data_IF_812877758314
#
_entry.id   IF_812877758314
#
_cell.length_a   1.000
_cell.length_b   1.000
_cell.length_c   1.000
_cell.angle_alpha   90.00
_cell.angle_beta   90.00
_cell.angle_gamma   90.00
#
_symmetry.space_group_name_H-M   'P 1'
#
loop_
_entity.id
_entity.type
_entity.pdbx_description
1 polymer ?
#
# COMPACT_ATOMS: atom_id res chain seq x y z
N UNK A 1 17.13 -5.25 -0.34
CA UNK A 1 15.53 -5.61 -0.09
C UNK A 1 15.18 -6.70 -0.57
N UNK A 2 14.21 -7.30 -0.53
CA UNK A 2 13.42 -8.30 -1.42
C UNK A 2 12.10 -7.97 -1.78
N UNK A 3 12.35 -8.31 -3.01
CA UNK A 3 11.08 -7.72 -3.84
C UNK A 3 10.44 -8.83 -4.09
N UNK A 4 9.02 -8.88 -3.81
CA UNK A 4 7.90 -9.86 -3.32
C UNK A 4 7.55 -10.04 -4.97
N UNK A 5 7.40 -11.53 -4.92
CA UNK A 5 6.81 -12.00 -5.81
C UNK A 5 5.08 -12.84 -5.69
N UNK A 6 4.88 -13.30 -6.79
CA UNK A 6 3.41 -13.85 -6.67
C UNK A 6 3.59 -15.00 -5.73
N UNK A 7 2.16 -14.88 -5.04
CA UNK A 7 2.10 -16.10 -3.73
C UNK A 7 2.70 -15.40 -2.28
N UNK A 8 3.60 -14.58 -2.24
CA UNK A 8 4.19 -14.09 -1.42
C UNK A 8 2.97 -13.81 -0.78
N UNK A 9 2.87 -13.40 1.14
CA UNK A 9 2.20 -13.22 1.73
C UNK A 9 2.50 -11.39 1.46
N UNK A 10 1.57 -10.09 1.94
CA UNK A 10 2.22 -9.12 1.95
C UNK A 10 2.75 -8.86 2.99
N UNK A 11 3.33 -8.16 3.33
CA UNK A 11 4.42 -7.59 4.59
C UNK A 11 3.29 -6.92 5.38
N UNK A 12 3.09 -6.96 6.84
CA UNK A 12 2.56 -6.17 7.77
C UNK A 12 3.07 -4.50 7.47
N UNK A 13 2.28 -3.72 6.99
CA UNK A 13 2.51 -2.38 6.69
C UNK A 13 1.38 -1.15 7.85
N UNK A 14 2.15 0.15 8.26
CA UNK A 14 1.26 1.44 8.35
C UNK A 14 1.49 2.00 7.48
N UNK A 15 1.14 3.41 7.39
CA UNK A 15 1.37 4.36 6.62
C UNK A 15 0.53 5.78 6.88
N UNK A 16 0.70 6.79 6.63
CA UNK A 16 0.04 7.97 7.12
C UNK A 16 -1.12 8.50 5.47
N UNK A 17 -2.04 8.54 5.67
CA UNK A 17 -2.98 9.22 4.60
C UNK A 17 -2.81 10.55 4.18
N UNK A 18 -3.51 10.94 3.40
CA UNK A 18 -3.02 12.27 3.03
C UNK A 18 -3.49 13.42 4.19
N UNK A 19 -4.32 12.92 5.16
CA UNK A 19 -5.02 13.49 6.31
C UNK A 19 -4.39 13.37 7.38
N UNK A 20 -3.16 12.68 7.24
CA UNK A 20 -2.29 12.28 8.43
C UNK A 20 -3.00 11.17 9.81
N UNK A 21 -4.27 10.47 9.00
CA UNK A 21 -4.17 9.15 9.98
C UNK A 21 -3.94 8.31 9.99
N UNK A 22 -3.74 7.11 10.64
CA UNK A 22 -2.64 6.33 10.44
C UNK A 22 -3.47 4.94 9.77
N UNK A 23 -3.06 4.55 8.95
CA UNK A 23 -3.93 3.24 8.23
C UNK A 23 -3.02 2.30 8.36
N UNK A 24 -3.26 1.11 8.76
CA UNK A 24 -2.79 -0.03 8.86
C UNK A 24 -3.39 -1.00 7.32
N UNK A 25 -2.33 -2.53 7.22
CA UNK A 25 -3.17 -3.04 6.51
C UNK A 25 -4.32 -4.12 6.86
N UNK A 26 -4.24 -4.00 8.24
CA UNK A 26 -4.95 -5.04 9.05
C UNK A 26 -6.27 -4.74 9.36
N UNK A 27 -6.65 -2.90 9.11
CA UNK A 27 -8.02 -2.47 8.75
C UNK A 27 -8.62 -2.83 7.50
N UNK A 28 -8.21 -3.31 6.48
CA UNK A 28 -8.71 -4.12 5.16
C UNK A 28 -8.92 -5.70 5.39
N UNK A 29 -8.83 -6.01 6.32
CA UNK A 29 -8.95 -7.58 6.11
C UNK A 29 -10.59 -8.21 5.63
N UNK A 30 -10.51 -9.03 4.93
CA UNK A 30 -11.49 -9.69 3.94
C UNK A 30 -11.76 -8.81 3.08
N UNK A 31 -11.40 -7.49 1.97
CA UNK A 31 -11.24 -7.30 1.52
C UNK A 31 -10.43 -7.25 0.27
N UNK A 32 -10.87 -7.10 -1.18
CA UNK A 32 -9.85 -7.18 -2.33
C UNK A 32 -9.20 -5.78 -1.84
N UNK A 33 -7.31 -5.51 -2.14
CA UNK A 33 -6.85 -4.81 -2.24
C UNK A 33 -5.65 -4.52 -3.32
N UNK A 34 -5.23 -3.36 -4.10
CA UNK A 34 -4.34 -3.02 -4.64
C UNK A 34 -3.29 -2.13 -4.17
N UNK A 35 -2.28 -2.17 -3.83
CA UNK A 35 -1.39 -1.14 -3.91
C UNK A 35 -0.69 -0.68 -5.13
N UNK A 36 -0.39 0.19 -4.96
CA UNK A 36 0.38 0.99 -6.42
C UNK A 36 1.23 2.31 -5.67
N UNK A 37 2.39 2.22 -6.64
CA UNK A 37 3.53 3.35 -6.35
C UNK A 37 3.73 4.08 -7.49
N UNK A 38 3.77 5.23 -7.16
CA UNK A 38 3.83 6.50 -8.25
C UNK A 38 5.19 7.51 -8.31
N UNK A 39 5.51 7.84 -9.02
CA UNK A 39 7.03 8.61 -8.35
C UNK A 39 6.48 10.25 -8.08
N UNK A 40 5.32 10.65 -8.92
CA UNK A 40 4.84 11.98 -8.38
C UNK A 40 3.26 11.87 -8.89
N UNK A 41 2.10 12.46 -8.01
CA UNK A 41 0.85 12.63 -8.24
C UNK A 41 0.86 13.52 -9.15
N UNK A 42 -0.19 14.27 -9.80
CA UNK A 42 -0.40 14.90 -10.90
C UNK A 42 0.06 15.42 -12.02
N UNK A 43 0.89 14.53 -12.33
CA UNK A 43 1.46 14.63 -13.67
C UNK A 43 1.49 14.32 -14.77
N UNK A 44 1.26 14.91 -16.18
CA UNK A 44 0.74 14.84 -18.05
C UNK A 44 1.22 13.30 -18.17
N UNK A 45 2.24 13.03 -17.37
CA UNK A 45 3.15 11.82 -18.40
C UNK A 45 4.09 12.41 -19.24
#
# INVERSE_FOLDING_TARGET
>A
MSTLKEGDNVPEFEAKDQDGNTIKLSDYKGKKLVVFFYPKASTPG
#
